data_IF_289186610945
#
_entry.id   IF_289186610945
#
_cell.length_a   1.000
_cell.length_b   1.000
_cell.length_c   1.000
_cell.angle_alpha   90.00
_cell.angle_beta   90.00
_cell.angle_gamma   90.00
#
_symmetry.space_group_name_H-M   'P 1'
#
loop_
_entity.id
_entity.type
_entity.pdbx_description
1 polymer ?
#
# COMPACT_ATOMS: atom_id res chain seq x y z
N UNK A 1 1.67 15.71 42.75
CA UNK A 1 0.07 15.36 42.10
C UNK A 1 -0.59 16.42 41.73
N UNK A 2 -1.54 16.86 42.20
CA UNK A 2 -2.60 17.51 41.68
C UNK A 2 -2.42 18.39 40.22
N UNK A 3 -1.31 19.15 40.43
CA UNK A 3 -0.98 19.81 38.76
C UNK A 3 -0.42 19.36 38.04
N UNK A 4 0.20 17.92 37.83
CA UNK A 4 0.91 17.60 37.32
C UNK A 4 -0.05 16.51 36.68
N UNK A 5 -1.22 16.20 37.28
CA UNK A 5 -2.51 15.06 36.97
C UNK A 5 -3.15 16.03 35.60
N UNK A 6 -3.40 17.46 36.36
CA UNK A 6 -4.08 18.30 35.09
C UNK A 6 -3.49 18.46 34.14
N UNK A 7 -2.11 18.64 34.30
CA UNK A 7 -1.44 18.89 33.04
C UNK A 7 -1.55 17.68 31.90
N UNK A 8 -1.80 16.72 32.48
CA UNK A 8 -1.36 15.37 32.02
C UNK A 8 -3.09 14.80 31.17
N UNK A 9 -3.67 15.33 32.17
CA UNK A 9 -5.35 15.43 31.35
C UNK A 9 -5.45 16.63 30.32
N UNK A 10 -4.64 17.68 30.64
CA UNK A 10 -4.79 18.58 29.09
C UNK A 10 -4.57 17.84 27.82
N UNK A 11 -3.19 17.39 28.42
CA UNK A 11 -2.13 16.31 27.08
C UNK A 11 -3.06 16.33 26.40
N UNK A 12 -3.59 14.71 26.99
CA UNK A 12 -4.40 13.45 26.48
C UNK A 12 -5.46 14.59 25.79
N UNK A 13 -6.13 15.49 26.26
CA UNK A 13 -7.36 16.12 25.55
C UNK A 13 -6.81 16.66 24.20
N UNK A 14 -5.61 17.88 24.42
CA UNK A 14 -5.24 17.98 23.18
C UNK A 14 -4.99 17.22 22.37
N UNK A 15 -4.46 16.09 22.47
CA UNK A 15 -3.74 15.00 21.63
C UNK A 15 -5.49 14.58 20.74
N UNK A 16 -6.28 14.09 21.89
CA UNK A 16 -7.72 13.39 21.03
C UNK A 16 -8.13 14.83 20.10
N UNK A 17 -8.34 15.82 20.70
CA UNK A 17 -8.29 17.05 19.60
C UNK A 17 -7.70 17.06 18.65
N UNK A 18 -6.62 16.93 18.41
CA UNK A 18 -5.50 16.87 17.11
C UNK A 18 -5.83 16.08 16.28
N UNK A 19 -5.83 14.45 16.91
CA UNK A 19 -6.61 12.90 16.24
C UNK A 19 -7.52 13.21 15.63
N UNK A 20 -8.65 13.97 16.24
CA UNK A 20 -10.25 13.79 14.82
C UNK A 20 -10.39 15.15 14.48
N UNK A 21 -9.17 16.25 14.50
CA UNK A 21 -9.00 16.81 13.04
C UNK A 21 -8.28 16.40 12.02
N UNK A 22 -6.93 15.41 12.14
CA UNK A 22 -6.22 14.55 11.17
C UNK A 22 -7.22 13.62 10.51
N UNK A 23 -8.19 12.82 11.63
CA UNK A 23 -8.82 12.07 11.04
C UNK A 23 -10.07 12.74 9.86
N UNK A 24 -11.03 13.85 10.63
CA UNK A 24 -11.35 14.60 9.66
C UNK A 24 -10.93 14.80 8.21
N UNK A 25 -9.93 15.26 8.02
CA UNK A 25 -9.17 15.91 7.15
C UNK A 25 -8.26 14.69 5.76
N UNK A 26 -7.99 13.05 6.89
CA UNK A 26 -7.74 12.36 6.05
C UNK A 26 -9.27 12.28 4.88
N UNK A 27 -10.37 12.24 6.12
CA UNK A 27 -11.87 11.39 5.12
C UNK A 27 -12.27 12.24 4.38
N UNK A 28 -11.57 13.87 3.87
CA UNK A 28 -12.26 14.61 3.30
C UNK A 28 -10.94 14.65 2.23
N UNK A 29 -9.81 14.18 2.48
CA UNK A 29 -8.92 13.58 1.02
C UNK A 29 -9.44 12.38 0.49
N UNK A 30 -10.04 11.38 1.21
CA UNK A 30 -10.00 10.42 0.72
C UNK A 30 -11.64 10.60 -0.47
N UNK A 31 -12.56 11.34 -0.03
CA UNK A 31 -13.73 11.80 -0.50
C UNK A 31 -13.40 12.31 -2.04
N UNK A 32 -12.30 13.06 -1.85
CA UNK A 32 -11.40 14.42 -3.33
C UNK A 32 -10.75 13.35 -3.79
N UNK A 33 -10.77 11.60 -3.66
CA UNK A 33 -10.05 10.34 -4.40
C UNK A 33 -8.35 10.49 -4.17
N UNK A 34 -7.99 10.39 -3.04
CA UNK A 34 -6.75 10.25 -2.53
C UNK A 34 -6.43 9.52 -1.61
N UNK A 35 -5.87 8.35 -2.13
CA UNK A 35 -5.60 6.96 -1.57
C UNK A 35 -4.99 6.95 -0.35
N UNK A 36 -3.91 8.13 -0.66
CA UNK A 36 -2.76 7.74 0.80
C UNK A 36 -2.02 6.92 0.84
N UNK A 37 -1.08 6.84 1.94
CA UNK A 37 -0.21 5.12 2.03
C UNK A 37 0.95 5.45 1.12
N UNK A 38 2.04 3.82 1.31
CA UNK A 38 3.08 4.11 0.08
C UNK A 38 3.03 3.90 -1.25
N UNK A 39 2.92 4.19 -2.55
CA UNK A 39 2.85 3.92 -3.81
C UNK A 39 3.30 2.56 -4.21
N UNK A 40 2.46 2.09 -5.11
CA UNK A 40 3.63 0.98 -5.82
C UNK A 40 4.32 0.69 -5.97
N UNK A 41 5.61 0.06 -5.85
CA UNK A 41 6.52 -0.39 -6.11
C UNK A 41 6.95 -0.80 -7.93
N UNK A 42 5.62 -0.96 -8.27
CA UNK A 42 5.65 -1.61 -9.48
C UNK A 42 4.67 -0.66 -10.14
N UNK A 43 4.95 0.32 -11.21
CA UNK A 43 4.12 1.02 -12.26
C UNK A 43 3.21 -0.20 -12.45
N UNK A 44 2.17 0.89 -13.51
CA UNK A 44 0.96 0.14 -14.34
C UNK A 44 1.54 -1.00 -15.45
N UNK A 45 2.18 0.19 -16.50
CA UNK A 45 2.67 -0.22 -17.51
C UNK A 45 4.19 -1.31 -17.34
N UNK A 46 5.09 -0.98 -16.23
CA UNK A 46 5.70 -2.67 -16.13
C UNK A 46 4.68 -3.60 -15.36
N UNK A 47 3.94 -3.66 -14.70
CA UNK A 47 2.96 -4.49 -14.58
C UNK A 47 2.29 -5.06 -15.36
N UNK A 48 2.03 -4.32 -16.74
CA UNK A 48 1.11 -5.40 -17.80
C UNK A 48 2.49 -5.95 -18.47
N UNK A 49 3.58 -5.00 -18.80
CA UNK A 49 4.95 -6.37 -19.32
C UNK A 49 5.10 -7.31 -18.33
N UNK A 50 5.00 -7.32 -16.75
CA UNK A 50 5.32 -8.59 -16.73
C UNK A 50 3.95 -9.54 -16.11
N UNK A 51 2.89 -9.12 -16.66
CA UNK A 51 1.52 -10.40 -16.65
C UNK A 51 1.74 -10.81 -17.78
N UNK A 52 1.85 -10.02 -19.01
CA UNK A 52 2.21 -10.82 -20.53
C UNK A 52 2.70 -11.19 -20.53
N UNK A 53 4.08 -11.45 -20.12
CA UNK A 53 5.30 -12.20 -19.80
C UNK A 53 4.96 -13.47 -18.99
N UNK A 54 4.02 -13.31 -18.32
CA UNK A 54 4.03 -14.71 -16.83
C UNK A 54 3.19 -15.10 -18.13
N UNK A 55 2.18 -14.77 -18.41
CA UNK A 55 1.02 -15.45 -19.59
C UNK A 55 1.35 -16.22 -20.87
N UNK A 56 2.31 -15.72 -21.34
CA UNK A 56 3.85 -16.47 -22.17
C UNK A 56 4.35 -17.32 -21.17
N UNK A 57 4.30 -17.71 -20.43
CA UNK A 57 5.01 -18.48 -19.81
C UNK A 57 6.34 -18.12 -19.30
N UNK A 58 6.90 -17.27 -19.06
CA UNK A 58 7.94 -16.87 -18.76
C UNK A 58 8.14 -17.28 -17.02
N UNK A 59 9.08 -18.09 -16.27
CA UNK A 59 9.05 -18.21 -14.76
C UNK A 59 9.08 -16.69 -14.09
N UNK A 60 8.35 -16.62 -12.22
CA UNK A 60 8.15 -15.82 -11.67
C UNK A 60 10.31 -15.28 -11.52
N UNK A 61 10.99 -16.17 -10.86
CA UNK A 61 12.04 -15.90 -11.75
C UNK A 61 13.05 -15.14 -12.19
N UNK A 62 12.68 -15.64 -13.84
CA UNK A 62 12.95 -14.77 -15.07
C UNK A 62 12.37 -13.48 -14.91
N UNK A 63 11.04 -13.11 -14.64
CA UNK A 63 10.83 -11.76 -14.65
C UNK A 63 11.04 -11.16 -13.41
N UNK A 64 11.09 -11.72 -12.24
CA UNK A 64 11.65 -11.00 -11.24
C UNK A 64 13.65 -10.02 -11.36
N UNK A 65 13.96 -11.03 -11.95
CA UNK A 65 15.77 -10.39 -12.74
C UNK A 65 15.28 -9.81 -14.12
N UNK A 66 14.90 -9.78 -14.90
CA UNK A 66 14.34 -8.87 -16.16
C UNK A 66 14.04 -7.49 -15.29
N UNK A 67 12.78 -7.43 -14.72
CA UNK A 67 12.11 -6.11 -14.23
C UNK A 67 13.42 -5.37 -12.80
N UNK A 68 14.05 -6.25 -12.80
CA UNK A 68 14.44 -6.10 -11.40
C UNK A 68 13.67 -5.48 -9.93
N UNK A 69 12.82 -6.46 -9.78
CA UNK A 69 11.64 -6.74 -8.70
C UNK A 69 11.81 -7.39 -7.68
N UNK A 70 11.87 -7.51 -6.05
CA UNK A 70 12.09 -8.35 -5.59
C UNK A 70 10.81 -9.54 -5.74
N UNK A 71 11.15 -10.60 -5.19
CA UNK A 71 10.06 -12.10 -5.53
C UNK A 71 9.15 -11.72 -4.67
N UNK A 72 9.83 -11.17 -3.32
CA UNK A 72 8.33 -11.00 -2.42
C UNK A 72 7.29 -9.86 -2.93
N UNK A 73 7.49 -8.49 -3.39
CA UNK A 73 7.12 -7.40 -3.93
C UNK A 73 6.28 -7.56 -5.08
N UNK A 74 7.11 -8.66 -6.24
CA UNK A 74 6.26 -9.58 -7.29
C UNK A 74 4.76 -10.19 -6.92
N UNK A 75 4.95 -11.30 -5.77
CA UNK A 75 3.64 -11.63 -5.14
C UNK A 75 2.84 -11.36 -4.70
N UNK A 76 2.90 -10.37 -3.56
CA UNK A 76 2.54 -9.81 -2.91
C UNK A 76 1.48 -8.67 -4.32
N UNK A 77 1.95 -8.17 -5.27
CA UNK A 77 1.57 -7.45 -6.15
C UNK A 77 0.58 -8.12 -6.97
N UNK A 78 1.14 -9.69 -7.61
CA UNK A 78 0.32 -10.38 -8.29
C UNK A 78 -1.04 -10.98 -7.35
N UNK A 79 -1.13 -11.58 -5.87
CA UNK A 79 -2.32 -11.65 -4.98
C UNK A 79 -2.90 -10.74 -4.85
N UNK A 80 -2.53 -9.43 -4.64
CA UNK A 80 -3.38 -8.19 -5.26
C UNK A 80 -4.30 -7.89 -5.67
N UNK A 81 -3.77 -7.70 -7.25
CA UNK A 81 -4.73 -7.86 -8.78
C UNK A 81 -5.21 -9.04 -8.98
N UNK A 82 -5.21 -10.17 -8.15
CA UNK A 82 -6.19 -11.33 -8.35
C UNK A 82 -5.04 -12.62 -9.50
N UNK A 83 -4.17 -12.06 -9.80
CA UNK A 83 -3.73 -12.68 -10.72
C UNK A 83 -3.57 -14.23 -10.68
N UNK A 84 -4.10 -14.69 -11.48
CA UNK A 84 -4.22 -16.40 -11.52
C UNK A 84 -3.03 -16.95 -12.82
N UNK A 85 -2.22 -18.52 -12.49
CA UNK A 85 -1.22 -18.64 -13.62
C UNK A 85 -2.38 -19.40 -14.29
N UNK A 86 -1.67 -19.23 -15.96
CA UNK A 86 -2.66 -19.88 -17.02
C UNK A 86 -2.43 -21.78 -16.34
N UNK A 87 -3.45 -22.16 -16.77
CA UNK A 87 -3.79 -23.63 -16.56
C UNK A 87 -2.41 -24.32 -17.61
N UNK A 88 -1.34 -24.63 -17.46
CA UNK A 88 -0.42 -25.38 -18.22
C UNK A 88 -1.69 -26.31 -18.77
N UNK A 89 -1.24 -26.28 -20.40
CA UNK A 89 -2.39 -27.63 -21.16
C UNK A 89 -1.12 -28.06 -21.45
#
# INVERSE_FOLDING_TARGET
ELLFSLFGALAQYERALTRERVMAGLAAAKRRGRQGGRPPMIDAETLERITAALDGGASKASVCRTFKVPRSTLLGTLARIGWAAPRKV
#
